data_IF_498480304203
#
_entry.id   IF_498480304203
#
_cell.length_a   1.000
_cell.length_b   1.000
_cell.length_c   1.000
_cell.angle_alpha   90.00
_cell.angle_beta   90.00
_cell.angle_gamma   90.00
#
_symmetry.space_group_name_H-M   'P 1'
#
loop_
_entity.id
_entity.type
_entity.pdbx_description
1 polymer ?
#
# COMPACT_ATOMS: atom_id res chain seq x y z
N UNK A 1 40.28 2.14 38.71
CA UNK A 1 40.04 1.71 37.36
C UNK A 1 38.48 1.63 37.13
N UNK A 2 37.91 2.45 37.11
CA UNK A 2 36.32 1.83 36.94
C UNK A 2 35.60 1.66 35.90
N UNK A 3 35.22 0.47 35.19
CA UNK A 3 35.01 0.23 34.07
C UNK A 3 33.36 1.47 33.33
N UNK A 4 33.56 1.04 32.44
CA UNK A 4 32.23 1.89 31.77
C UNK A 4 32.16 1.05 30.45
N UNK A 5 30.92 -0.04 31.23
CA UNK A 5 30.07 -1.11 30.12
C UNK A 5 29.77 -0.34 29.19
N UNK A 6 29.53 0.21 28.06
CA UNK A 6 28.65 0.65 27.14
C UNK A 6 27.31 -0.24 27.44
N UNK A 7 26.30 0.10 27.69
CA UNK A 7 25.29 -0.62 28.27
C UNK A 7 24.50 -0.59 26.73
N UNK A 8 23.33 -1.79 26.60
CA UNK A 8 22.67 -2.07 25.42
C UNK A 8 21.67 -0.95 25.28
N UNK A 9 21.70 -0.28 26.31
CA UNK A 9 20.96 0.95 25.59
C UNK A 9 21.20 2.16 24.49
N UNK A 10 22.70 1.94 24.19
CA UNK A 10 22.94 3.11 23.17
C UNK A 10 22.68 2.67 21.98
N UNK A 11 21.95 1.12 21.50
CA UNK A 11 21.49 0.37 20.41
C UNK A 11 20.12 1.17 19.61
N UNK A 12 19.47 2.21 20.41
CA UNK A 12 17.97 2.77 19.93
C UNK A 12 18.71 3.87 19.38
N UNK A 13 19.17 3.85 18.07
CA UNK A 13 19.79 5.10 17.42
C UNK A 13 18.37 5.66 16.81
N UNK A 14 17.91 6.49 16.94
CA UNK A 14 17.06 7.33 16.86
C UNK A 14 16.53 7.33 15.73
N UNK A 15 15.26 6.20 15.34
CA UNK A 15 14.35 5.94 13.94
C UNK A 15 14.11 7.55 13.56
N UNK A 16 14.52 8.05 12.56
CA UNK A 16 13.90 8.94 12.01
C UNK A 16 12.78 9.25 11.77
N UNK A 17 11.73 10.06 11.61
CA UNK A 17 10.24 9.75 11.97
C UNK A 17 10.23 9.10 10.60
N UNK A 18 10.66 8.85 9.33
CA UNK A 18 10.03 7.80 8.61
C UNK A 18 11.10 6.49 8.59
N UNK A 19 11.39 5.99 9.62
CA UNK A 19 12.08 4.96 9.85
C UNK A 19 11.67 3.85 10.03
N UNK A 20 10.35 3.92 9.10
CA UNK A 20 9.11 2.71 9.83
C UNK A 20 9.31 1.44 9.06
N UNK A 21 8.74 0.53 9.44
CA UNK A 21 8.61 -1.29 8.37
C UNK A 21 7.48 -0.61 7.34
N UNK A 22 6.51 0.22 6.96
CA UNK A 22 5.73 0.60 6.26
C UNK A 22 6.30 1.50 5.10
N UNK A 23 7.49 2.79 5.64
CA UNK A 23 8.23 3.15 4.77
C UNK A 23 9.38 2.40 4.31
N UNK A 24 10.00 1.60 4.48
CA UNK A 24 11.31 0.86 4.19
C UNK A 24 10.33 -0.02 3.08
N UNK A 25 9.10 -0.49 3.76
CA UNK A 25 8.26 -1.22 2.52
C UNK A 25 8.26 -0.37 1.43
N UNK A 26 7.57 1.10 1.69
CA UNK A 26 7.32 1.70 0.52
C UNK A 26 8.49 1.97 -0.54
N UNK A 27 9.43 2.36 0.52
CA UNK A 27 10.52 2.82 -0.48
C UNK A 27 11.56 1.58 -1.29
N UNK A 28 11.52 0.63 -1.08
CA UNK A 28 12.01 -1.01 -1.67
C UNK A 28 10.90 -1.46 -2.66
N UNK A 29 9.98 -1.05 -2.41
CA UNK A 29 8.49 -0.94 -3.69
C UNK A 29 8.93 -0.06 -4.87
N UNK A 30 9.28 1.51 -4.39
CA UNK A 30 9.59 2.36 -5.45
C UNK A 30 11.05 1.62 -5.98
N UNK A 31 12.18 1.81 -5.45
CA UNK A 31 13.47 1.18 -5.95
C UNK A 31 13.35 -0.39 -6.88
N UNK A 32 12.60 -0.61 -6.17
CA UNK A 32 12.38 -1.89 -6.85
C UNK A 32 11.89 -2.27 -8.39
N UNK A 33 11.10 -0.80 -8.76
CA UNK A 33 10.76 -0.52 -10.29
C UNK A 33 12.09 0.36 -11.19
N UNK A 34 13.01 0.79 -10.16
CA UNK A 34 13.61 1.54 -11.04
C UNK A 34 13.58 2.85 -10.81
N UNK A 35 12.84 3.53 -9.66
CA UNK A 35 12.16 4.37 -9.76
C UNK A 35 12.58 5.37 -8.00
N UNK A 36 13.22 6.23 -8.36
CA UNK A 36 13.99 7.29 -7.27
C UNK A 36 13.01 8.59 -7.41
N UNK A 37 12.40 8.95 -6.22
CA UNK A 37 11.77 10.62 -6.09
C UNK A 37 12.93 11.48 -6.51
N UNK A 38 12.59 12.83 -7.35
CA UNK A 38 13.76 13.53 -7.30
C UNK A 38 14.07 13.84 -6.01
N UNK A 39 15.53 14.79 -5.91
CA UNK A 39 16.21 15.75 -4.97
C UNK A 39 15.15 16.56 -4.34
N UNK A 40 15.13 16.41 -3.18
CA UNK A 40 14.36 17.28 -2.39
C UNK A 40 12.71 17.32 -2.41
N UNK A 41 12.19 16.17 -3.35
CA UNK A 41 10.70 15.44 -3.19
C UNK A 41 10.63 14.46 -2.02
N UNK A 42 10.41 15.15 -0.51
CA UNK A 42 10.63 14.09 0.65
C UNK A 42 8.97 13.32 0.61
N UNK A 43 8.07 13.96 0.70
CA UNK A 43 6.66 13.66 0.17
C UNK A 43 6.37 13.28 -1.43
N UNK A 44 6.32 11.68 -1.89
CA UNK A 44 6.32 10.97 -2.27
C UNK A 44 4.81 10.45 -2.12
N UNK A 45 3.50 9.93 -3.45
CA UNK A 45 2.54 8.88 -3.01
C UNK A 45 3.02 8.12 -4.26
N UNK A 46 2.52 7.35 -4.38
CA UNK A 46 1.58 6.30 -5.60
C UNK A 46 0.21 5.91 -4.91
N UNK A 47 -1.67 6.30 -5.82
CA UNK A 47 -2.64 5.87 -4.94
C UNK A 47 -2.61 5.09 -6.67
N UNK A 48 -3.58 4.09 -5.76
CA UNK A 48 -4.17 3.15 -6.94
C UNK A 48 -5.24 2.82 -6.72
N UNK A 49 -6.53 2.92 -7.60
CA UNK A 49 -7.62 2.34 -7.48
C UNK A 49 -8.16 1.37 -9.02
N UNK A 50 -8.62 -0.08 -8.22
CA UNK A 50 -8.60 -1.08 -8.84
C UNK A 50 -9.86 -1.43 -8.79
N UNK A 51 -11.11 -1.72 -10.44
CA UNK A 51 -12.81 -1.71 -9.44
C UNK A 51 -13.24 -3.26 -10.78
N UNK A 52 -13.70 -3.52 -10.06
CA UNK A 52 -14.38 -4.71 -10.89
C UNK A 52 -15.08 -4.28 -12.20
N UNK A 53 -15.42 -3.56 -12.61
CA UNK A 53 -16.31 -3.30 -13.88
C UNK A 53 -15.29 -3.33 -15.06
N UNK A 54 -15.15 -3.85 -15.74
CA UNK A 54 -14.40 -3.55 -17.49
C UNK A 54 -14.78 -2.26 -17.52
N UNK A 55 -13.99 -1.03 -17.08
CA UNK A 55 -13.86 -0.30 -17.22
C UNK A 55 -12.90 1.09 -17.18
N UNK A 56 -12.41 2.02 -17.06
CA UNK A 56 -12.19 2.60 -16.20
C UNK A 56 -12.24 3.12 -14.91
N UNK A 57 -11.41 3.07 -13.68
CA UNK A 57 -12.11 3.09 -12.43
C UNK A 57 -11.55 4.98 -12.04
N UNK A 58 -13.27 4.83 -11.41
CA UNK A 58 -13.53 6.24 -11.33
C UNK A 58 -12.84 7.00 -10.26
N UNK A 59 -12.59 7.83 -10.07
CA UNK A 59 -12.60 8.64 -8.42
C UNK A 59 -13.45 8.43 -7.35
N UNK A 60 -14.98 8.49 -7.49
CA UNK A 60 -15.52 8.44 -6.67
C UNK A 60 -16.49 7.11 -7.05
N UNK A 61 -16.91 6.63 -5.65
CA UNK A 61 -17.65 5.44 -5.55
C UNK A 61 -18.38 5.06 -4.57
N UNK A 62 -19.36 4.47 -4.35
CA UNK A 62 -20.43 4.27 -3.37
C UNK A 62 -19.43 3.15 -2.70
N UNK A 63 -19.21 2.83 -1.51
CA UNK A 63 -19.07 1.90 -0.69
C UNK A 63 -20.13 0.73 -0.41
N UNK A 64 -21.54 1.17 -0.35
CA UNK A 64 -22.66 0.56 -0.16
C UNK A 64 -22.95 -0.46 -1.58
N UNK A 65 -22.45 -0.09 -2.67
CA UNK A 65 -22.62 -0.66 -3.76
C UNK A 65 -21.22 -1.09 -4.42
N UNK A 66 -20.39 -0.26 -4.96
CA UNK A 66 -19.21 -0.64 -5.68
C UNK A 66 -18.37 -2.02 -4.78
N UNK A 67 -17.35 -2.76 -5.79
CA UNK A 67 -16.69 -3.53 -5.31
C UNK A 67 -14.96 -2.61 -5.70
N UNK A 68 -14.45 -2.62 -4.49
CA UNK A 68 -13.44 -1.70 -5.65
C UNK A 68 -11.44 -2.06 -4.16
N UNK A 69 -10.77 -2.00 -4.42
CA UNK A 69 -9.54 -2.45 -3.87
C UNK A 69 -8.69 -1.36 -4.27
N UNK A 70 -7.77 -0.26 -3.23
CA UNK A 70 -7.24 0.65 -3.49
C UNK A 70 -6.27 0.08 -2.65
N UNK A 71 -4.49 1.11 -3.14
CA UNK A 71 -3.77 0.42 -2.61
C UNK A 71 -3.01 2.43 -2.72
N UNK A 72 -2.92 2.74 -1.39
CA UNK A 72 -2.13 3.66 -0.63
C UNK A 72 -0.72 3.69 -0.61
N UNK A 73 0.52 4.54 -1.72
CA UNK A 73 1.73 3.88 -0.93
C UNK A 73 2.64 5.51 -0.62
N UNK A 74 2.47 6.27 0.51
CA UNK A 74 3.41 7.00 0.46
C UNK A 74 4.69 6.99 1.12
N UNK A 75 5.85 7.87 0.85
CA UNK A 75 6.93 7.84 1.83
C UNK A 75 7.44 7.10 3.24
N UNK A 76 5.71 7.09 3.73
CA UNK A 76 6.08 6.92 4.93
C UNK A 76 5.65 5.56 5.63
N UNK A 77 4.74 5.18 4.73
CA UNK A 77 3.76 4.35 5.01
C UNK A 77 2.61 3.92 3.92
N UNK A 78 2.46 2.89 3.75
CA UNK A 78 1.04 1.96 2.69
C UNK A 78 -0.06 1.44 3.27
N UNK A 79 -0.81 1.44 2.25
CA UNK A 79 -2.27 0.81 2.94
C UNK A 79 -3.01 0.39 1.77
N UNK A 80 -3.85 -0.24 2.19
CA UNK A 80 -4.82 -0.99 1.21
C UNK A 80 -6.36 -0.97 1.52
N UNK A 81 -7.28 -0.66 0.81
CA UNK A 81 -8.75 -0.07 0.67
C UNK A 81 -9.52 -1.39 0.38
N UNK A 82 -10.51 -2.13 0.88
CA UNK A 82 -11.24 -3.00 0.22
C UNK A 82 -13.09 -2.80 0.40
N UNK A 83 -13.27 -2.33 -0.24
CA UNK A 83 -14.93 -2.41 -0.24
C UNK A 83 -16.23 -3.73 -1.29
N UNK A 84 -17.06 -4.06 -0.92
CA UNK A 84 -17.86 -4.86 -1.68
C UNK A 84 -18.89 -5.65 -0.84
N UNK A 85 -20.01 -5.22 -1.26
CA UNK A 85 -21.24 -5.39 -0.64
C UNK A 85 -22.05 -4.62 0.91
N UNK A 86 -21.15 -3.29 0.47
CA UNK A 86 -21.83 -2.52 1.81
C UNK A 86 -20.51 -3.04 2.95
N UNK A 87 -19.58 -3.56 2.94
CA UNK A 87 -18.63 -4.19 3.94
C UNK A 87 -17.52 -3.52 3.17
N UNK A 88 -16.42 -2.98 4.48
CA UNK A 88 -15.17 -2.22 4.32
C UNK A 88 -14.39 -2.85 5.23
N UNK A 89 -13.25 -2.60 4.55
CA UNK A 89 -11.57 -2.82 5.24
C UNK A 89 -10.55 -2.01 4.95
N UNK A 90 -9.98 -1.31 5.82
CA UNK A 90 -9.06 -0.42 5.53
C UNK A 90 -7.51 -0.75 6.09
N UNK A 91 -6.74 -0.94 6.16
CA UNK A 91 -5.44 -1.21 6.70
C UNK A 91 -4.54 0.13 6.56
N UNK A 92 -3.77 0.36 7.41
CA UNK A 92 -2.52 1.24 7.26
C UNK A 92 -1.30 0.18 7.59
N UNK A 93 -0.37 0.64 7.34
CA UNK A 93 1.49 0.08 7.65
C UNK A 93 2.00 0.68 7.88
N UNK A 94 2.30 1.37 9.17
CA UNK A 94 3.58 2.41 9.45
C UNK A 94 4.58 1.18 9.96
N UNK A 95 4.63 1.33 11.58
CA UNK A 95 5.27 0.00 12.12
C UNK A 95 4.99 -0.95 12.28
N UNK A 96 3.79 -0.76 12.69
CA UNK A 96 2.19 -1.94 12.38
C UNK A 96 1.32 -1.88 12.02
N UNK A 97 0.90 -2.86 11.07
CA UNK A 97 -0.54 -2.79 10.80
C UNK A 97 -1.81 -2.55 11.69
N UNK A 98 -2.79 -1.28 11.36
CA UNK A 98 -3.59 -0.86 11.92
C UNK A 98 -4.99 -0.74 10.88
N UNK A 99 -6.12 -0.95 12.00
CA UNK A 99 -7.63 -0.66 11.24
C UNK A 99 -6.99 0.78 11.01
N UNK A 100 -8.11 1.91 9.74
CA UNK A 100 -7.92 2.65 9.75
C UNK A 100 -9.15 2.90 8.86
N UNK A 101 -10.15 2.91 10.12
CA UNK A 101 -12.13 3.23 10.16
C UNK A 101 -12.54 1.60 10.02
N UNK A 102 -12.59 0.77 9.82
CA UNK A 102 -13.10 -0.37 9.66
C UNK A 102 -12.42 -1.51 8.96
N UNK A 103 -12.60 -2.77 9.47
CA UNK A 103 -11.86 -3.98 9.39
C UNK A 103 -12.94 -5.35 8.76
N UNK A 104 -14.20 -4.68 8.49
CA UNK A 104 -15.22 -5.82 8.26
C UNK A 104 -15.05 -7.49 7.53
N UNK A 105 -13.97 -7.12 6.50
CA UNK A 105 -13.66 -8.14 5.82
C UNK A 105 -12.70 -8.87 6.87
N UNK A 106 -11.69 -8.96 8.23
CA UNK A 106 -10.82 -9.29 8.75
C UNK A 106 -9.41 -9.13 8.20
N UNK A 107 -8.97 -7.94 7.25
CA UNK A 107 -7.75 -8.15 6.31
C UNK A 107 -6.86 -7.55 7.49
N UNK A 108 -7.40 -7.33 7.97
CA UNK A 108 -5.72 -6.70 9.30
C UNK A 108 -4.64 -8.30 9.52
N UNK A 109 -5.55 -9.18 9.78
CA UNK A 109 -4.84 -10.64 10.17
C UNK A 109 -4.58 -11.16 9.02
N UNK A 110 -4.74 -11.01 7.60
CA UNK A 110 -4.10 -10.97 6.37
C UNK A 110 -3.04 -10.08 5.57
N UNK A 111 -2.93 -9.19 6.51
CA UNK A 111 -2.11 -8.03 5.79
C UNK A 111 -0.83 -8.81 5.43
N UNK A 112 -0.58 -8.68 3.88
CA UNK A 112 0.46 -9.00 3.10
C UNK A 112 1.79 -7.85 2.75
N UNK A 113 2.86 -8.20 2.89
CA UNK A 113 3.95 -7.64 2.55
C UNK A 113 3.03 -6.74 1.43
N UNK A 114 4.07 -5.65 1.24
CA UNK A 114 3.38 -4.88 -0.30
C UNK A 114 3.76 -5.21 -1.41
N UNK A 115 4.97 -5.96 -1.35
CA UNK A 115 5.51 -6.79 -2.63
C UNK A 115 4.24 -8.14 -3.12
N UNK A 116 3.72 -8.66 -1.99
CA UNK A 116 2.92 -9.91 -2.08
C UNK A 116 1.90 -9.29 -2.07
N UNK A 117 1.10 -8.03 -2.38
CA UNK A 117 -0.37 -7.56 -2.43
C UNK A 117 -1.23 -8.01 -3.59
N UNK A 118 -0.54 -8.63 -4.34
CA UNK A 118 -1.38 -9.52 -5.59
C UNK A 118 -1.77 -10.68 -4.99
N UNK A 119 -1.02 -11.25 -4.01
CA UNK A 119 -1.59 -12.83 -3.54
C UNK A 119 -3.16 -11.93 -2.66
N UNK A 120 -3.18 -11.03 -1.75
CA UNK A 120 -4.16 -10.66 -1.59
C UNK A 120 -5.44 -10.17 -1.98
N UNK A 121 -5.36 -9.42 -3.16
CA UNK A 121 -5.76 -9.75 -4.38
C UNK A 121 -6.76 -10.59 -5.04
N UNK A 122 -5.90 -11.23 -5.20
CA UNK A 122 -6.32 -12.97 -5.68
C UNK A 122 -7.10 -14.08 -5.08
N UNK A 123 -6.76 -13.49 -3.67
CA UNK A 123 -7.74 -14.23 -2.41
C UNK A 123 -8.94 -13.46 -2.33
N UNK A 124 -9.11 -12.06 -2.49
CA UNK A 124 -10.45 -11.28 -2.38
C UNK A 124 -10.82 -11.96 -3.56
N UNK A 125 -10.64 -11.68 -4.94
CA UNK A 125 -11.25 -12.42 -6.31
C UNK A 125 -12.01 -13.44 -6.18
N UNK A 126 -10.62 -14.41 -5.74
CA UNK A 126 -11.41 -15.87 -5.47
C UNK A 126 -12.57 -16.25 -4.14
N UNK A 127 -12.48 -15.56 -3.08
CA UNK A 127 -13.61 -15.31 -2.20
C UNK A 127 -15.06 -14.44 -2.44
N UNK A 128 -14.55 -13.53 -3.37
CA UNK A 128 -15.89 -12.92 -3.48
C UNK A 128 -16.42 -13.23 -4.81
N UNK A 129 -16.37 -13.96 -5.97
CA UNK A 129 -15.94 -14.08 -7.05
C UNK A 129 -15.98 -12.73 -7.90
N UNK A 130 -14.84 -12.08 -8.03
CA UNK A 130 -14.69 -10.54 -8.49
C UNK A 130 -13.66 -11.11 -9.15
N UNK A 131 -13.46 -9.81 -10.59
CA UNK A 131 -12.36 -9.90 -11.29
C UNK A 131 -12.02 -8.25 -11.42
N UNK A 132 -10.90 -7.98 -10.64
CA UNK A 132 -10.48 -6.61 -10.53
C UNK A 132 -9.85 -6.20 -12.20
N UNK A 133 -9.90 -5.52 -12.85
CA UNK A 133 -9.69 -5.16 -14.14
C UNK A 133 -8.29 -4.20 -14.38
N UNK A 134 -6.89 -4.71 -13.79
CA UNK A 134 -5.98 -3.97 -13.47
C UNK A 134 -5.02 -3.17 -14.83
N UNK A 135 -5.61 -2.94 -16.05
CA UNK A 135 -5.55 -2.77 -17.47
C UNK A 135 -6.52 -1.72 -16.98
N UNK A 136 -7.86 -1.60 -16.24
CA UNK A 136 -8.45 -0.10 -16.15
C UNK A 136 -8.11 0.63 -14.72
N UNK A 137 -7.01 0.38 -14.14
CA UNK A 137 -6.54 1.02 -12.67
C UNK A 137 -6.53 2.72 -12.95
N UNK A 138 -6.74 3.16 -12.27
CA UNK A 138 -6.74 4.72 -12.09
C UNK A 138 -4.94 4.22 -10.67
N UNK A 139 -4.81 5.34 -11.26
CA UNK A 139 -3.17 5.53 -10.92
C UNK A 139 -3.22 7.56 -10.55
N UNK A 140 -2.98 7.64 -9.48
CA UNK A 140 -2.05 8.88 -9.43
C UNK A 140 -1.07 9.14 -8.90
N UNK A 141 0.31 9.73 -9.07
CA UNK A 141 1.21 9.29 -8.22
C UNK A 141 1.84 11.21 -8.45
N UNK A 142 2.90 11.76 -7.77
CA UNK A 142 3.66 12.91 -8.03
C UNK A 142 5.38 12.52 -8.48
N UNK A 143 5.31 11.14 -8.47
CA UNK A 143 6.81 10.72 -9.01
C UNK A 143 6.74 10.38 -10.15
N UNK A 144 7.52 11.14 -10.73
CA UNK A 144 8.02 11.53 -12.08
C UNK A 144 7.85 10.06 -12.79
N UNK A 145 7.37 9.98 -13.92
CA UNK A 145 7.34 8.71 -14.61
C UNK A 145 7.16 7.62 -14.18
N UNK A 146 6.64 7.38 -13.11
CA UNK A 146 6.10 6.42 -12.18
C UNK A 146 5.03 5.75 -12.45
N UNK A 147 4.31 6.59 -13.15
CA UNK A 147 2.70 5.92 -13.68
C UNK A 147 2.79 4.41 -14.79
N UNK A 148 4.05 4.61 -15.95
CA UNK A 148 4.08 3.71 -16.67
C UNK A 148 4.71 2.13 -16.03
N UNK A 149 5.75 2.49 -15.05
CA UNK A 149 6.36 1.29 -14.03
C UNK A 149 5.23 1.02 -13.38
N UNK A 150 4.54 1.42 -12.88
CA UNK A 150 3.08 1.28 -11.61
C UNK A 150 2.68 -0.02 -12.62
N UNK A 151 1.83 0.81 -13.48
CA UNK A 151 1.25 -0.19 -14.97
C UNK A 151 1.49 -1.82 -15.16
N UNK A 152 3.03 -1.38 -15.60
CA UNK A 152 3.44 -2.68 -16.25
C UNK A 152 3.47 -3.85 -14.49
N UNK A 153 3.68 -3.12 -13.13
CA UNK A 153 3.28 -3.63 -12.37
C UNK A 153 2.05 -4.19 -11.90
N UNK A 154 1.29 -3.73 -12.06
CA UNK A 154 -0.03 -4.10 -11.72
C UNK A 154 -1.08 -4.91 -13.01
N UNK A 155 -0.09 -5.64 -14.07
CA UNK A 155 -0.13 -6.64 -15.28
C UNK A 155 0.41 -7.54 -14.42
N UNK A 156 0.78 -7.58 -13.27
CA UNK A 156 1.89 -9.32 -12.68
C UNK A 156 1.06 -8.96 -11.34
N UNK A 157 0.17 -8.62 -10.93
CA UNK A 157 -0.94 -9.10 -9.63
C UNK A 157 -1.84 -9.94 -9.73
#
# INVERSE_FOLDING_TARGET
MRSRNASALDIVAARGPWDGAGATAARNWLAGRGLNPPPGLTRWHAEISLDHIDAPARLEFDEHKDSRFHIDIYSEEWGFYFCHEGRVSWIRITDIPFVHGRDDHSLLSQTPTLENVGGLLRSLEKKHGLTFYRQHALVRTNVVAAETMIRNWLQQL
#
